data_IF_163770808440
#
_entry.id   IF_163770808440
#
_cell.length_a   1.000
_cell.length_b   1.000
_cell.length_c   1.000
_cell.angle_alpha   90.00
_cell.angle_beta   90.00
_cell.angle_gamma   90.00
#
_symmetry.space_group_name_H-M   'P 1'
#
loop_
_entity.id
_entity.type
_entity.pdbx_description
1 polymer ?
#
# COMPACT_ATOMS: atom_id res chain seq x y z
N UNK A 1 11.65 3.58 0.91
CA UNK A 1 11.66 2.27 1.72
C UNK A 1 11.80 2.81 3.18
N UNK A 2 12.58 3.09 4.17
CA UNK A 2 12.77 3.81 5.12
C UNK A 2 11.53 4.76 5.63
N UNK A 3 11.34 5.79 4.73
CA UNK A 3 10.46 6.59 5.29
C UNK A 3 9.34 5.49 5.37
N UNK A 4 8.34 4.78 4.62
CA UNK A 4 7.42 3.90 4.53
C UNK A 4 7.45 3.09 6.08
N UNK A 5 8.53 2.41 6.56
CA UNK A 5 8.55 2.09 7.59
C UNK A 5 8.60 2.88 8.87
N UNK A 6 9.18 4.22 8.70
CA UNK A 6 8.70 5.10 9.87
C UNK A 6 7.34 5.91 9.83
N UNK A 7 6.59 5.76 8.93
CA UNK A 7 5.09 5.79 8.94
C UNK A 7 4.46 4.58 9.48
N UNK A 8 4.96 3.44 9.25
CA UNK A 8 3.86 2.35 9.99
C UNK A 8 4.05 2.08 11.21
N UNK A 9 5.43 2.43 11.53
CA UNK A 9 5.75 2.69 13.08
C UNK A 9 4.72 3.56 14.05
N UNK A 10 3.52 4.23 13.07
CA UNK A 10 2.71 4.85 13.85
C UNK A 10 1.49 4.13 14.25
N UNK A 11 1.47 3.01 13.73
CA UNK A 11 -0.07 1.66 14.05
C UNK A 11 0.13 0.70 15.32
N UNK A 12 2.16 0.82 15.20
CA UNK A 12 2.46 -0.27 16.23
C UNK A 12 1.51 0.40 17.40
N UNK A 13 0.87 -1.36 18.47
CA UNK A 13 -0.10 -1.21 19.27
C UNK A 13 -1.80 -0.17 19.05
N UNK A 14 -1.94 -0.22 18.14
CA UNK A 14 -3.07 0.85 18.12
C UNK A 14 -3.78 0.17 16.31
N UNK A 15 -3.44 -1.00 15.64
CA UNK A 15 -4.02 -1.20 14.75
C UNK A 15 -4.18 -2.16 14.62
N UNK A 16 -4.49 -3.55 15.62
CA UNK A 16 -4.71 -4.90 15.76
C UNK A 16 -6.23 -5.27 15.39
N UNK A 17 -6.68 -5.85 15.12
CA UNK A 17 -6.00 -7.03 14.41
C UNK A 17 -5.15 -6.77 13.25
N UNK A 18 -5.13 -5.69 12.37
CA UNK A 18 -3.97 -5.56 11.02
C UNK A 18 -3.02 -5.23 11.65
N UNK A 19 -2.06 -5.67 10.32
CA UNK A 19 -0.78 -5.14 10.39
C UNK A 19 -0.56 -3.91 10.56
N UNK A 20 0.46 -3.09 11.10
CA UNK A 20 0.94 -1.92 11.15
C UNK A 20 1.42 -1.54 9.67
N UNK A 21 1.14 -0.79 8.55
CA UNK A 21 2.19 -0.85 7.58
C UNK A 21 1.87 0.51 6.90
N UNK A 22 2.95 1.48 6.65
CA UNK A 22 3.39 2.52 5.78
C UNK A 22 3.34 2.29 4.24
N UNK A 23 3.00 3.45 4.10
CA UNK A 23 2.85 3.54 1.97
C UNK A 23 3.70 4.93 1.98
N UNK A 24 4.40 4.98 0.79
CA UNK A 24 4.71 6.40 0.56
C UNK A 24 4.52 6.48 -1.49
N UNK A 25 3.95 7.24 -1.57
CA UNK A 25 3.78 7.49 -3.17
C UNK A 25 4.68 8.65 -3.51
N UNK A 26 5.56 8.36 -4.94
CA UNK A 26 6.53 9.45 -5.01
C UNK A 26 6.58 9.25 -6.82
N UNK A 27 6.34 10.73 -6.90
CA UNK A 27 6.84 11.15 -8.30
C UNK A 27 7.90 12.21 -8.64
N UNK A 28 8.64 12.04 -9.71
CA UNK A 28 9.50 13.06 -10.12
C UNK A 28 10.51 13.22 -9.02
N UNK A 29 10.68 12.38 -8.04
CA UNK A 29 11.68 12.27 -6.77
C UNK A 29 11.19 13.02 -5.73
N UNK A 30 9.49 13.25 -6.25
CA UNK A 30 8.98 13.88 -4.54
C UNK A 30 7.93 12.48 -4.26
N UNK A 31 7.74 13.02 -3.11
CA UNK A 31 6.83 11.95 -1.94
C UNK A 31 5.37 13.07 -2.15
N UNK A 32 4.14 12.40 -3.01
CA UNK A 32 3.48 13.24 -3.27
C UNK A 32 2.22 12.76 -2.33
N UNK A 33 2.30 11.51 -2.12
CA UNK A 33 1.56 10.74 -1.01
C UNK A 33 1.83 9.94 0.21
N UNK A 34 1.20 9.99 1.10
CA UNK A 34 1.92 9.36 2.34
C UNK A 34 0.97 9.06 3.70
N UNK A 35 0.71 7.81 3.53
CA UNK A 35 0.01 6.66 4.56
C UNK A 35 0.44 5.75 5.36
N UNK A 36 0.00 5.79 6.48
CA UNK A 36 -0.14 4.14 7.54
C UNK A 36 -1.60 3.84 7.87
N UNK A 37 -1.81 2.65 8.26
CA UNK A 37 -2.99 2.08 8.70
C UNK A 37 -3.27 2.45 9.77
N UNK A 38 -4.89 2.77 9.79
CA UNK A 38 -5.33 4.16 10.84
C UNK A 38 -6.23 3.32 11.94
N UNK A 39 -5.77 3.35 13.08
CA UNK A 39 -6.02 3.09 14.17
C UNK A 39 -8.21 2.13 14.26
N UNK A 40 -7.78 0.82 14.32
CA UNK A 40 -8.70 -0.22 14.23
C UNK A 40 -8.69 -0.97 12.40
N UNK A 41 -7.54 -0.88 12.40
CA UNK A 41 -6.86 -1.11 11.39
C UNK A 41 -7.26 -0.79 9.91
N UNK A 42 -8.39 -0.15 9.67
CA UNK A 42 -8.47 0.57 8.61
C UNK A 42 -8.93 2.55 8.72
N UNK A 43 -8.70 2.88 7.42
CA UNK A 43 -7.94 2.85 6.19
C UNK A 43 -6.85 2.43 6.46
N UNK A 44 -6.04 1.01 5.21
CA UNK A 44 -5.32 0.67 5.00
C UNK A 44 -3.99 1.78 5.11
N UNK A 45 -2.76 1.61 4.85
CA UNK A 45 -2.00 2.66 4.94
C UNK A 45 -2.08 3.33 2.92
N UNK A 46 -2.30 2.06 1.97
CA UNK A 46 -2.20 2.28 0.55
C UNK A 46 -3.69 3.55 0.48
N UNK A 47 -4.71 3.22 1.27
CA UNK A 47 -5.58 4.38 0.83
C UNK A 47 -5.21 5.61 1.54
N UNK A 48 -4.67 5.41 2.26
CA UNK A 48 -4.31 7.28 2.80
C UNK A 48 -3.33 7.67 2.04
N UNK A 49 -2.38 6.93 1.54
CA UNK A 49 -1.19 7.44 0.84
C UNK A 49 -1.96 7.91 -0.68
N UNK A 50 -3.04 6.95 -1.80
CA UNK A 50 -3.86 7.42 -2.47
C UNK A 50 -4.51 8.64 -1.84
N UNK A 51 -5.13 8.85 -1.20
CA UNK A 51 -6.01 9.53 -0.81
C UNK A 51 -5.30 11.08 -1.05
N UNK A 52 -3.80 10.69 -0.12
CA UNK A 52 -3.21 12.21 -0.38
C UNK A 52 -2.63 12.79 -1.24
N UNK A 53 -2.08 11.78 -2.48
CA UNK A 53 -1.75 12.04 -3.47
C UNK A 53 -2.54 12.62 -4.81
N UNK A 54 -3.95 11.90 -4.36
CA UNK A 54 -4.87 12.43 -5.64
C UNK A 54 -4.34 11.91 -6.43
N UNK A 55 -4.63 13.17 -7.93
CA UNK A 55 -4.85 13.03 -8.92
C UNK A 55 -2.93 12.73 -9.53
N UNK A 56 -2.02 12.88 -8.25
CA UNK A 56 -0.80 12.98 -8.74
C UNK A 56 -0.12 11.25 -8.50
N UNK A 57 -1.40 10.38 -8.06
CA UNK A 57 -1.11 8.82 -8.26
C UNK A 57 -0.90 8.86 -9.40
N UNK A 58 -1.16 8.92 -10.14
CA UNK A 58 -1.27 8.36 -11.88
C UNK A 58 0.05 8.49 -12.39
N UNK A 59 0.76 7.14 -12.51
CA UNK A 59 1.91 7.55 -13.30
C UNK A 59 3.26 7.36 -11.91
N UNK A 60 2.88 7.18 -10.51
CA UNK A 60 4.05 6.93 -9.75
C UNK A 60 4.06 5.80 -9.58
N UNK A 61 5.33 6.06 -8.29
CA UNK A 61 5.98 4.98 -8.16
C UNK A 61 5.22 4.57 -6.33
N UNK A 62 4.78 3.40 -5.80
CA UNK A 62 4.53 3.41 -4.71
C UNK A 62 5.66 2.59 -3.86
N UNK A 63 5.69 2.72 -2.78
CA UNK A 63 6.38 2.32 -1.40
C UNK A 63 5.99 1.78 -0.07
N UNK A 64 5.96 0.61 -0.07
CA UNK A 64 5.06 -0.39 0.84
C UNK A 64 5.66 -1.70 1.65
N UNK A 65 5.78 -1.35 2.90
CA UNK A 65 6.44 -1.78 4.17
C UNK A 65 6.09 -3.51 3.94
N UNK A 66 4.30 -4.43 3.51
CA UNK A 66 4.11 -5.09 3.28
C UNK A 66 2.99 -5.54 2.28
N UNK A 67 2.64 -6.31 1.77
CA UNK A 67 2.39 -6.51 0.34
C UNK A 67 0.94 -6.44 0.51
N UNK A 68 0.47 -5.73 -0.61
CA UNK A 68 -0.95 -5.28 -0.45
C UNK A 68 -1.99 -6.10 -0.58
N UNK A 69 -2.99 -6.40 0.19
CA UNK A 69 -3.82 -6.82 0.46
C UNK A 69 -4.59 -7.28 -0.73
N UNK A 70 -5.01 -8.48 -1.67
CA UNK A 70 -5.70 -8.71 -2.90
C UNK A 70 -7.35 -9.63 -2.71
N UNK A 71 -7.77 -9.47 -1.22
CA UNK A 71 -9.14 -10.13 -1.07
C UNK A 71 -10.08 -8.67 -0.48
N UNK A 72 -11.03 -9.06 -1.10
CA UNK A 72 -12.22 -8.43 -0.47
C UNK A 72 -12.85 -8.16 1.10
N UNK A 73 -12.43 -7.68 1.88
CA UNK A 73 -13.11 -7.42 3.05
C UNK A 73 -13.78 -6.76 3.42
N UNK A 74 -13.92 -5.60 4.42
CA UNK A 74 -15.21 -4.50 4.76
C UNK A 74 -14.68 -3.56 4.15
N UNK A 75 -13.45 -3.84 3.14
CA UNK A 75 -13.07 -2.89 2.06
C UNK A 75 -12.48 -3.18 0.93
N UNK A 76 -12.72 -2.27 -0.44
CA UNK A 76 -11.97 -2.61 -1.58
C UNK A 76 -10.52 -3.75 -1.56
N UNK A 77 -9.88 -4.38 -2.05
CA UNK A 77 -8.29 -4.43 -1.82
C UNK A 77 -7.37 -3.39 -2.55
N UNK A 78 -6.69 -3.53 -1.59
CA UNK A 78 -5.46 -2.48 -1.97
C UNK A 78 -4.78 -2.58 -3.47
N UNK A 79 -4.65 -3.29 -3.75
CA UNK A 79 -4.80 -3.95 -5.20
C UNK A 79 -5.42 -3.32 -6.11
N UNK A 80 -6.42 -3.54 -5.68
CA UNK A 80 -7.92 -2.69 -6.62
C UNK A 80 -7.44 -1.04 -7.12
N UNK A 81 -7.35 -0.61 -5.57
CA UNK A 81 -7.43 0.89 -5.06
C UNK A 81 -5.86 1.45 -5.94
N UNK A 82 -4.94 0.60 -6.35
CA UNK A 82 -3.29 0.88 -6.81
C UNK A 82 -3.63 1.31 -8.04
N UNK A 83 -4.23 -0.48 -8.77
CA UNK A 83 -4.50 -0.31 -10.02
C UNK A 83 -5.09 0.82 -10.62
N UNK A 84 -6.63 1.62 -10.12
CA UNK A 84 -7.13 2.38 -10.34
C UNK A 84 -6.59 3.60 -10.33
N UNK A 85 -5.51 3.36 -9.88
CA UNK A 85 -5.35 5.28 -9.29
C UNK A 85 -4.26 5.04 -10.56
N UNK A 86 -3.82 4.71 -11.31
CA UNK A 86 -2.72 4.35 -12.19
C UNK A 86 -1.27 4.42 -11.30
N UNK A 87 -1.04 3.44 -10.66
CA UNK A 87 0.62 3.16 -10.47
C UNK A 87 1.14 2.93 -11.22
N UNK A 88 1.97 2.95 -11.68
CA UNK A 88 3.45 2.26 -12.34
C UNK A 88 4.20 1.03 -11.71
N UNK A 89 4.89 1.86 -11.01
CA UNK A 89 5.77 1.06 -10.01
C UNK A 89 5.16 0.80 -8.04
N UNK A 90 5.67 -0.29 -7.95
CA UNK A 90 5.87 -0.63 -6.47
C UNK A 90 6.82 -1.21 -5.82
N UNK A 91 7.19 -0.92 -4.94
CA UNK A 91 8.08 -1.91 -4.06
C UNK A 91 7.78 -1.87 -3.39
N UNK A 92 7.39 -3.72 -2.98
CA UNK A 92 6.77 -3.93 -1.17
C UNK A 92 8.15 -4.90 -0.48
N UNK A 93 8.65 -4.67 0.46
CA UNK A 93 9.46 -5.29 1.29
C UNK A 93 9.31 -6.64 1.86
N UNK A 94 8.32 -7.36 2.20
CA UNK A 94 7.53 -8.33 2.44
C UNK A 94 6.43 -8.99 2.06
N UNK A 95 6.39 -10.04 1.55
CA UNK A 95 5.13 -10.96 1.65
C UNK A 95 4.59 -10.74 2.50
N UNK A 96 3.12 -10.79 2.58
CA UNK A 96 1.82 -11.32 3.39
C UNK A 96 2.16 -12.47 4.04
N UNK A 97 2.47 -12.80 5.42
CA UNK A 97 2.24 -13.71 6.07
C UNK A 97 0.92 -14.64 6.16
N UNK A 98 -0.10 -13.95 5.77
CA UNK A 98 -0.96 -14.69 5.92
C UNK A 98 -0.66 -15.80 4.24
N UNK A 99 -1.32 -17.08 4.68
CA UNK A 99 -1.08 -17.70 3.71
C UNK A 99 -2.07 -17.94 2.34
N UNK A 100 -3.37 -17.34 3.07
CA UNK A 100 -4.55 -16.45 1.84
C UNK A 100 -4.16 -15.69 1.28
N UNK A 101 -3.33 -14.72 1.52
CA UNK A 101 -2.94 -13.46 0.61
C UNK A 101 -1.08 -13.45 -0.25
N UNK A 102 -0.61 -14.86 0.81
CA UNK A 102 0.91 -14.23 0.45
C UNK A 102 1.28 -14.78 -0.87
N UNK A 103 1.87 -13.81 -1.76
CA UNK A 103 2.19 -13.71 -3.11
C UNK A 103 1.00 -13.21 -4.17
N UNK A 104 -0.32 -13.47 -4.09
CA UNK A 104 -1.27 -13.34 -4.70
C UNK A 104 -1.54 -11.53 -5.01
N UNK A 105 -1.07 -10.71 -3.82
CA UNK A 105 -1.31 -9.68 -4.00
C UNK A 105 -0.42 -8.98 -5.35
N UNK A 106 0.99 -9.26 -5.18
CA UNK A 106 1.99 -9.06 -6.01
C UNK A 106 2.17 -9.37 -7.48
N UNK A 107 1.60 -10.69 -7.79
CA UNK A 107 0.85 -11.51 -8.69
C UNK A 107 -0.04 -10.75 -9.63
N UNK A 108 -1.03 -10.13 -8.61
CA UNK A 108 -2.50 -9.51 -9.58
C UNK A 108 -1.94 -7.94 -9.63
N UNK A 109 -1.14 -7.38 -9.20
CA UNK A 109 -0.53 -6.37 -9.83
C UNK A 109 0.51 -6.39 -11.10
N UNK A 110 1.44 -7.21 -10.81
CA UNK A 110 2.07 -7.72 -12.05
C UNK A 110 1.17 -7.98 -13.31
N UNK A 111 -0.15 -8.72 -13.11
CA UNK A 111 -1.53 -8.45 -13.98
C UNK A 111 -1.78 -8.03 -14.68
N UNK A 112 -1.76 -6.83 -13.66
CA UNK A 112 -2.17 -5.41 -14.13
C UNK A 112 -1.09 -4.47 -14.95
N UNK A 113 -0.01 -5.35 -15.02
CA UNK A 113 1.25 -4.45 -15.87
C UNK A 113 1.85 -4.01 -15.26
N UNK A 114 1.57 -3.80 -13.99
CA UNK A 114 2.75 -2.66 -12.41
C UNK A 114 3.78 -3.93 -12.23
N UNK A 115 4.85 -2.92 -12.69
CA UNK A 115 6.46 -3.39 -12.11
C UNK A 115 6.24 -3.37 -10.75
N UNK A 116 6.48 -4.63 -10.13
CA UNK A 116 6.78 -5.05 -8.83
C UNK A 116 8.21 -5.75 -8.35
#
# INVERSE_FOLDING_TARGET
MKVAFSLARRGLGNVWPNPAVGCIIVKNGRIVGRGWTQPGGRPHAEAMALKQAGEKAAGSTAYVNLEPCNHTGKSPPCTEALIEAGIKEIYGSLLDPDPRVSGTGFERLKKAELQV
#
